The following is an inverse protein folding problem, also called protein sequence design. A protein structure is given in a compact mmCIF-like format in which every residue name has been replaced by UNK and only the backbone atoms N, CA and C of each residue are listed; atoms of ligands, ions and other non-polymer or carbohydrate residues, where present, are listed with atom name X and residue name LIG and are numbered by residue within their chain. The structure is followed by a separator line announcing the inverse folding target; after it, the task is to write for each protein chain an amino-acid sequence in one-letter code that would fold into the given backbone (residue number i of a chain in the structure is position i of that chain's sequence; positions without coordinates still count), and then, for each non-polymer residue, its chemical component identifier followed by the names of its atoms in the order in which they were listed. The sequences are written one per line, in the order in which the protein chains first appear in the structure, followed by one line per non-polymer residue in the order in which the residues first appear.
data_IF_506299277985
#
_entry.id   IF_506299277985
#
_cell.length_a   1.000
_cell.length_b   1.000
_cell.length_c   1.000
_cell.angle_alpha   90.00
_cell.angle_beta   90.00
_cell.angle_gamma   90.00
#
_symmetry.space_group_name_H-M   'P 1'
#
loop_
_entity.id
_entity.type
_entity.pdbx_description
1 polymer ?
#
# COMPACT_ATOMS: atom_id res chain seq x y z
N UNK A 1 -30.37 -13.40 -22.90
CA UNK A 1 -29.76 -13.99 -22.55
C UNK A 1 -28.26 -12.81 -22.89
N UNK A 2 -27.14 -13.15 -21.91
CA UNK A 2 -25.83 -12.62 -22.25
C UNK A 2 -25.04 -13.28 -22.97
N UNK A 3 -24.51 -12.24 -23.87
CA UNK A 3 -22.99 -12.54 -24.42
C UNK A 3 -22.06 -13.31 -23.81
N UNK A 4 -22.11 -14.36 -24.22
CA UNK A 4 -20.66 -15.37 -23.38
C UNK A 4 -19.51 -15.02 -24.16
N UNK A 5 -18.16 -14.73 -23.32
CA UNK A 5 -16.69 -14.57 -23.80
C UNK A 5 -15.98 -15.56 -22.87
N UNK A 6 -15.52 -17.37 -24.43
CA UNK A 6 -14.78 -17.59 -23.91
C UNK A 6 -13.69 -17.47 -23.74
N UNK A 7 -13.02 -16.75 -22.13
CA UNK A 7 -11.63 -16.16 -21.72
C UNK A 7 -10.66 -17.31 -22.02
N UNK A 8 -9.55 -16.91 -22.83
CA UNK A 8 -8.46 -17.47 -22.95
C UNK A 8 -7.02 -16.77 -22.69
N UNK A 9 -5.64 -16.86 -22.23
CA UNK A 9 -5.27 -15.70 -22.37
C UNK A 9 -4.39 -15.58 -23.93
N UNK A 10 -4.52 -16.44 -24.14
CA UNK A 10 -4.35 -16.47 -26.30
C UNK A 10 -5.13 -14.96 -27.09
N UNK A 11 -6.39 -15.35 -26.66
CA UNK A 11 -7.50 -14.12 -27.12
C UNK A 11 -7.18 -13.12 -26.80
N UNK A 12 -7.49 -11.96 -28.66
CA UNK A 12 -7.11 -10.76 -28.52
C UNK A 12 -8.12 -10.05 -27.53
N UNK A 13 -7.82 -9.39 -26.61
CA UNK A 13 -8.40 -8.55 -25.22
C UNK A 13 -9.27 -7.63 -26.22
N UNK A 14 -8.65 -6.94 -26.99
CA UNK A 14 -9.98 -6.13 -27.83
C UNK A 14 -11.09 -5.57 -27.64
N UNK A 15 -11.58 -7.11 -27.95
CA UNK A 15 -13.31 -7.27 -28.08
C UNK A 15 -13.46 -7.41 -27.00
N UNK A 16 -13.29 -8.10 -26.18
CA UNK A 16 -13.48 -8.06 -24.94
C UNK A 16 -13.34 -6.43 -23.97
N UNK A 17 -12.46 -5.91 -23.54
CA UNK A 17 -12.33 -4.26 -23.54
C UNK A 17 -13.61 -3.74 -24.40
N UNK A 18 -13.79 -3.51 -25.44
CA UNK A 18 -15.02 -2.84 -26.29
C UNK A 18 -16.05 -3.70 -25.44
N UNK A 19 -16.24 -4.91 -25.45
CA UNK A 19 -17.83 -4.89 -25.42
C UNK A 19 -18.41 -4.91 -23.87
N UNK A 20 -16.69 -4.91 -23.19
CA UNK A 20 -16.98 -4.52 -21.32
C UNK A 20 -17.47 -2.95 -21.60
N UNK A 21 -17.16 -2.18 -22.13
CA UNK A 21 -17.24 -0.62 -22.22
C UNK A 21 -18.53 -0.58 -22.76
N UNK A 22 -18.95 -1.05 -23.87
CA UNK A 22 -20.11 -1.14 -24.40
C UNK A 22 -21.45 -1.50 -23.57
N UNK A 23 -21.19 -2.93 -23.14
CA UNK A 23 -22.55 -3.22 -21.85
C UNK A 23 -22.33 -2.60 -20.90
N UNK A 24 -21.86 -1.79 -20.12
CA UNK A 24 -21.95 -0.99 -18.82
C UNK A 24 -21.86 0.45 -19.45
N UNK A 25 -21.51 0.83 -20.60
CA UNK A 25 -22.55 2.06 -21.38
C UNK A 25 -23.70 1.73 -21.26
N UNK A 26 -24.43 0.80 -21.71
CA UNK A 26 -26.01 0.24 -22.11
C UNK A 26 -26.92 0.13 -21.16
N UNK A 27 -26.28 0.61 -19.91
CA UNK A 27 -27.24 0.11 -18.24
C UNK A 27 -26.71 -1.13 -17.72
N UNK A 28 -26.37 -2.18 -19.07
CA UNK A 28 -26.61 -3.58 -18.81
C UNK A 28 -25.41 -4.23 -17.36
N UNK A 29 -25.20 -4.95 -16.25
CA UNK A 29 -23.97 -5.51 -15.77
C UNK A 29 -23.50 -6.03 -16.80
N UNK A 30 -22.05 -6.71 -16.53
CA UNK A 30 -20.74 -7.19 -16.85
C UNK A 30 -20.05 -7.98 -15.66
N UNK A 31 -20.48 -9.85 -15.99
CA UNK A 31 -19.97 -10.14 -14.72
C UNK A 31 -18.75 -10.70 -15.79
N UNK A 32 -17.14 -11.15 -14.77
CA UNK A 32 -15.86 -11.04 -14.78
C UNK A 32 -15.64 -12.26 -13.82
N UNK A 33 -14.59 -13.20 -14.06
CA UNK A 33 -13.40 -13.69 -12.97
C UNK A 33 -12.94 -12.76 -12.03
N UNK A 34 -12.85 -13.00 -10.75
CA UNK A 34 -11.75 -12.78 -9.54
C UNK A 34 -11.09 -13.47 -8.46
N UNK A 35 -10.82 -13.03 -7.60
CA UNK A 35 -10.18 -13.37 -6.65
C UNK A 35 -11.12 -14.03 -5.48
N UNK A 36 -12.19 -14.18 -5.54
CA UNK A 36 -13.29 -15.24 -4.55
C UNK A 36 -14.37 -15.08 -5.30
N UNK A 37 -14.10 -15.20 -6.40
CA UNK A 37 -14.94 -16.17 -7.32
C UNK A 37 -15.33 -15.14 -8.76
N UNK A 38 -16.16 -15.13 -8.87
CA UNK A 38 -17.23 -14.07 -10.30
C UNK A 38 -17.23 -13.11 -9.38
N UNK A 39 -17.43 -12.04 -10.38
CA UNK A 39 -17.45 -10.93 -9.86
C UNK A 39 -18.47 -9.93 -10.08
N UNK A 40 -19.10 -9.15 -10.06
CA UNK A 40 -19.97 -8.32 -11.20
C UNK A 40 -19.99 -6.41 -11.06
N UNK A 41 -19.96 -6.39 -12.35
CA UNK A 41 -19.44 -4.82 -12.79
C UNK A 41 -20.97 -4.41 -13.29
N UNK A 42 -21.13 -3.35 -12.97
CA UNK A 42 -22.81 -2.16 -13.60
C UNK A 42 -22.38 -0.70 -13.24
N UNK A 43 -23.17 0.34 -13.12
CA UNK A 43 -23.20 1.25 -13.46
C UNK A 43 -24.55 1.75 -12.26
N UNK A 44 -24.40 2.81 -12.14
CA UNK A 44 -25.40 3.74 -10.80
C UNK A 44 -26.85 3.52 -12.07
N UNK A 45 -28.19 2.99 -11.18
CA UNK A 45 -29.46 2.83 -11.65
C UNK A 45 -29.59 1.68 -12.37
N UNK A 46 -28.54 0.21 -12.54
CA UNK A 46 -29.22 -0.80 -12.87
C UNK A 46 -29.46 -1.84 -11.94
N UNK A 47 -30.60 -2.69 -12.17
CA UNK A 47 -31.32 -2.88 -11.50
C UNK A 47 -31.02 -4.78 -10.81
N UNK A 48 -29.52 -4.27 -10.25
CA UNK A 48 -28.96 -5.87 -9.57
C UNK A 48 -28.85 -6.04 -8.21
N UNK A 49 -29.18 -6.84 -7.25
CA UNK A 49 -29.61 -6.91 -6.19
C UNK A 49 -27.79 -7.97 -5.71
N UNK A 50 -27.11 -7.58 -5.63
CA UNK A 50 -26.09 -7.89 -5.26
C UNK A 50 -25.76 -7.49 -3.59
N UNK A 51 -25.05 -7.93 -2.70
CA UNK A 51 -25.12 -7.67 -0.92
C UNK A 51 -23.90 -6.51 -1.35
N UNK A 52 -23.80 -5.67 -0.68
CA UNK A 52 -22.85 -4.33 -0.02
C UNK A 52 -22.05 -4.18 -0.93
N UNK A 53 -22.42 -4.17 -2.49
CA UNK A 53 -21.53 -3.51 -3.23
C UNK A 53 -20.31 -2.52 -2.98
N UNK A 54 -19.38 -2.24 -3.51
CA UNK A 54 -18.14 -1.16 -3.60
C UNK A 54 -17.94 -0.29 -4.86
N UNK A 55 -17.29 0.43 -4.94
CA UNK A 55 -17.02 1.28 -5.57
C UNK A 55 -15.39 0.68 -6.39
N UNK A 56 -15.83 0.60 -7.79
CA UNK A 56 -14.15 -0.02 -8.51
C UNK A 56 -13.32 0.88 -8.36
N UNK A 57 -12.37 1.27 -8.22
CA UNK A 57 -10.79 1.88 -8.18
C UNK A 57 -9.48 0.97 -8.04
N UNK A 58 -8.69 1.44 -8.84
CA UNK A 58 -7.09 0.85 -8.70
C UNK A 58 -6.09 1.75 -8.23
N UNK A 59 -6.57 2.70 -7.53
CA UNK A 59 -5.57 3.34 -6.23
C UNK A 59 -6.26 4.64 -5.49
N UNK A 60 -5.58 5.15 -4.44
CA UNK A 60 -6.21 6.11 -3.79
C UNK A 60 -6.54 7.36 -4.44
N UNK A 61 -6.11 7.34 -5.66
CA UNK A 61 -5.89 8.72 -6.26
C UNK A 61 -7.37 8.91 -6.97
N UNK A 62 -8.00 7.71 -7.89
CA UNK A 62 -8.71 7.50 -8.07
C UNK A 62 -10.25 7.11 -7.16
N UNK A 63 -9.81 6.41 -5.89
CA UNK A 63 -10.97 6.62 -5.28
C UNK A 63 -11.38 8.19 -4.48
N UNK A 64 -9.96 9.09 -4.56
CA UNK A 64 -10.09 10.01 -4.38
C UNK A 64 -11.09 10.77 -5.23
N UNK A 65 -10.54 10.57 -6.49
CA UNK A 65 -11.39 11.70 -7.53
C UNK A 65 -13.31 10.90 -7.62
N UNK A 66 -13.22 10.29 -6.96
CA UNK A 66 -14.70 9.81 -6.76
C UNK A 66 -15.34 10.51 -5.48
N UNK A 67 -14.44 11.84 -5.11
CA UNK A 67 -15.16 12.63 -3.66
C UNK A 67 -15.31 12.19 -2.66
N UNK A 68 -14.34 11.09 -2.24
CA UNK A 68 -14.26 10.77 -0.63
C UNK A 68 -13.11 11.17 -0.54
N UNK A 69 -12.61 11.63 1.16
CA UNK A 69 -11.45 12.04 1.92
C UNK A 69 -11.10 10.33 1.80
N UNK A 70 -9.47 10.18 1.86
CA UNK A 70 -8.77 8.67 1.57
C UNK A 70 -7.69 8.99 2.87
N UNK A 71 -7.96 8.25 4.14
CA UNK A 71 -7.05 8.53 5.28
C UNK A 71 -6.01 7.82 4.83
N UNK A 72 -4.45 8.24 5.61
CA UNK A 72 -3.37 7.93 5.45
C UNK A 72 -3.12 6.35 5.36
N UNK A 73 -3.62 5.57 6.29
CA UNK A 73 -3.62 4.18 6.73
C UNK A 73 -4.70 3.48 4.87
N UNK A 74 -5.82 4.45 4.51
CA UNK A 74 -6.07 3.71 3.43
C UNK A 74 -5.32 3.87 2.28
N UNK A 75 -4.68 4.74 2.00
CA UNK A 75 -4.03 5.32 0.87
C UNK A 75 -2.57 4.64 0.96
N UNK A 76 -2.17 3.88 2.00
CA UNK A 76 -0.96 2.82 2.08
C UNK A 76 -1.69 1.48 2.07
N UNK A 77 -2.83 0.78 2.53
CA UNK A 77 -3.48 -0.09 1.56
C UNK A 77 -3.83 -0.30 0.32
N UNK A 78 -4.68 0.48 -0.33
CA UNK A 78 -5.00 0.87 -1.64
C UNK A 78 -3.40 0.99 -2.53
N UNK A 79 -2.26 1.49 -2.48
CA UNK A 79 -1.13 1.79 -2.99
C UNK A 79 0.01 0.24 -2.82
N UNK A 80 -0.42 -0.25 -1.53
CA UNK A 80 0.62 -1.56 -1.19
C UNK A 80 0.39 -2.94 -1.39
N UNK A 81 -1.33 -3.14 -1.65
CA UNK A 81 -2.31 -4.42 -1.55
C UNK A 81 -2.75 -4.36 -2.92
N UNK A 82 -3.50 -3.51 -3.54
CA UNK A 82 -3.92 -3.73 -4.57
C UNK A 82 -3.45 -4.08 -5.96
N UNK A 83 -4.04 -4.14 -6.71
CA UNK A 83 -5.09 -5.45 -6.84
C UNK A 83 -4.93 -6.93 -5.18
N UNK A 84 -5.82 -6.79 -5.18
CA UNK A 84 -6.20 -8.05 -4.17
C UNK A 84 -7.30 -8.06 -3.12
N UNK A 85 -7.84 -9.26 -2.68
CA UNK A 85 -8.88 -9.59 -2.20
C UNK A 85 -9.26 -9.10 -1.20
N UNK A 86 -9.01 -7.65 -1.04
CA UNK A 86 -9.53 -6.36 -0.10
C UNK A 86 -10.23 -5.39 -0.26
N UNK A 87 -11.24 -5.49 0.56
CA UNK A 87 -11.97 -3.94 0.68
C UNK A 87 -11.66 -2.95 1.59
N UNK A 88 -11.84 -1.69 1.60
CA UNK A 88 -11.16 -0.68 1.90
C UNK A 88 -12.29 0.06 2.20
N UNK A 89 -12.90 0.28 3.71
CA UNK A 89 -14.18 0.92 3.95
C UNK A 89 -13.72 2.13 4.50
N UNK A 90 -13.99 3.46 3.76
CA UNK A 90 -13.65 4.78 4.44
C UNK A 90 -14.41 5.90 4.68
N UNK A 91 -14.56 6.97 5.56
CA UNK A 91 -15.68 7.72 5.73
C UNK A 91 -16.51 8.96 5.09
N UNK A 92 -17.36 8.64 5.08
CA UNK A 92 -17.85 9.36 3.76
C UNK A 92 -18.73 10.46 4.56
N UNK A 93 -19.36 11.41 3.72
CA UNK A 93 -20.27 12.41 3.69
C UNK A 93 -21.18 12.63 2.42
N UNK A 94 -20.40 12.34 1.45
CA UNK A 94 -21.02 12.12 0.04
C UNK A 94 -22.10 11.12 0.17
N UNK A 95 -22.84 11.11 -1.02
CA UNK A 95 -24.08 10.46 -1.22
C UNK A 95 -23.40 9.38 -2.66
N UNK A 96 -23.01 8.34 -2.11
CA UNK A 96 -22.33 7.08 -3.02
C UNK A 96 -23.67 6.32 -3.35
N UNK A 97 -23.81 5.27 -4.38
CA UNK A 97 -24.61 4.38 -4.80
C UNK A 97 -24.93 3.30 -3.66
N UNK A 98 -23.81 2.95 -3.11
CA UNK A 98 -23.43 2.15 -2.44
C UNK A 98 -23.36 2.30 -0.79
N UNK A 99 -24.10 3.55 -0.51
CA UNK A 99 -23.67 3.80 1.28
C UNK A 99 -24.15 2.84 1.70
N UNK A 100 -23.95 2.64 2.58
CA UNK A 100 -24.28 1.48 4.18
C UNK A 100 -23.49 2.50 5.54
N UNK A 101 -24.32 3.15 6.07
CA UNK A 101 -23.89 3.47 7.56
C UNK A 101 -22.79 4.43 7.75
N UNK A 102 -22.63 6.04 6.35
CA UNK A 102 -21.73 6.77 6.97
C UNK A 102 -20.06 6.48 6.15
N UNK A 103 -20.10 5.13 5.47
CA UNK A 103 -18.92 4.34 5.19
C UNK A 103 -18.93 3.87 3.47
N UNK A 104 -18.20 4.53 2.62
CA UNK A 104 -17.97 3.98 1.17
C UNK A 104 -16.91 2.88 1.01
N UNK A 105 -17.71 1.93 0.06
CA UNK A 105 -16.32 0.88 0.04
C UNK A 105 -15.95 1.10 -1.10
N UNK A 106 -14.42 0.82 -1.33
CA UNK A 106 -13.78 0.29 -2.80
C UNK A 106 -13.13 -0.74 -2.46
N UNK A 107 -12.67 -1.61 -4.05
CA UNK A 107 -12.50 -2.55 -4.37
C UNK A 107 -11.65 -2.32 -5.52
N UNK A 108 -10.53 -3.25 -5.45
CA UNK A 108 -9.81 -3.87 -6.68
C UNK A 108 -9.46 -4.96 -6.75
N UNK A 109 -10.33 -5.92 -7.53
CA UNK A 109 -10.52 -7.57 -7.52
C UNK A 109 -8.71 -8.03 -8.28
N UNK A 110 -8.14 -8.68 -8.04
CA UNK A 110 -7.27 -9.63 -8.71
C UNK A 110 -7.62 -10.58 -9.42
N UNK A 111 -7.38 -9.78 -10.53
CA UNK A 111 -7.39 -11.14 -12.05
C UNK A 111 -6.76 -9.97 -13.01
N UNK A 112 -6.35 -10.76 -14.09
CA UNK A 112 -5.47 -9.77 -15.22
C UNK A 112 -6.53 -9.37 -16.08
N UNK A 113 -7.40 -9.45 -16.27
CA UNK A 113 -8.78 -8.61 -16.86
C UNK A 113 -9.14 -7.43 -16.37
N UNK A 114 -8.83 -7.04 -15.06
CA UNK A 114 -9.06 -5.45 -14.78
C UNK A 114 -8.16 -4.85 -15.27
N UNK A 115 -6.59 -5.13 -15.07
CA UNK A 115 -5.85 -4.48 -15.61
C UNK A 115 -6.43 -3.82 -17.40
N UNK A 116 -7.02 -4.78 -18.03
CA UNK A 116 -7.30 -4.77 -19.76
C UNK A 116 -8.60 -3.37 -19.37
N UNK A 117 -9.35 -3.65 -19.00
CA UNK A 117 -10.66 -3.32 -18.77
C UNK A 117 -10.78 -1.72 -18.13
N UNK A 118 -9.56 -1.43 -17.07
CA UNK A 118 -9.80 -0.75 -15.99
C UNK A 118 -10.06 1.02 -17.24
N UNK A 119 -8.80 1.22 -18.27
CA UNK A 119 -8.27 1.86 -19.24
C UNK A 119 -10.19 2.33 -19.89
N UNK A 120 -10.69 1.69 -20.33
CA UNK A 120 -12.37 2.08 -20.69
C UNK A 120 -12.80 2.36 -19.98
N UNK A 121 -13.71 1.44 -18.48
CA UNK A 121 -14.45 1.78 -17.76
C UNK A 121 -14.00 3.10 -16.63
N UNK A 122 -12.99 3.18 -16.67
CA UNK A 122 -12.51 5.09 -16.41
C UNK A 122 -13.16 6.10 -16.82
N UNK A 123 -13.49 5.94 -17.75
CA UNK A 123 -14.47 6.82 -18.81
C UNK A 123 -15.90 7.06 -18.64
N UNK A 124 -16.44 6.19 -18.32
CA UNK A 124 -17.72 5.85 -17.61
C UNK A 124 -18.02 6.56 -16.06
N UNK A 125 -17.57 7.33 -15.58
CA UNK A 125 -17.72 7.54 -14.36
C UNK A 125 -17.17 6.33 -13.33
N UNK A 126 -18.21 6.52 -12.17
CA UNK A 126 -18.54 5.60 -10.91
C UNK A 126 -18.78 4.23 -11.39
N UNK A 127 -17.94 3.31 -11.73
CA UNK A 127 -18.72 2.04 -11.44
C UNK A 127 -18.90 1.00 -10.69
N UNK A 128 -19.88 0.40 -10.31
CA UNK A 128 -20.29 -0.41 -8.90
C UNK A 128 -19.34 -1.95 -9.27
N UNK A 129 -19.07 -2.45 -8.11
CA UNK A 129 -18.54 -3.78 -7.50
C UNK A 129 -18.53 -4.79 -7.14
N UNK A 130 -19.48 -6.24 -7.23
CA UNK A 130 -19.66 -6.86 -6.14
C UNK A 130 -19.36 -8.42 -6.78
N UNK A 131 -18.57 -9.27 -5.47
CA UNK A 131 -18.53 -10.59 -5.58
C UNK A 131 -19.74 -11.46 -5.30
N UNK A 132 -20.10 -12.31 -6.58
CA UNK A 132 -20.74 -13.04 -6.84
C UNK A 132 -21.04 -14.18 -5.47
N UNK A 133 -19.85 -14.66 -5.21
CA UNK A 133 -19.32 -15.66 -4.56
C UNK A 133 -19.82 -17.03 -5.68
N UNK A 134 -20.29 -17.18 -6.50
CA UNK A 134 -20.08 -18.43 -7.69
C UNK A 134 -18.83 -18.36 -8.12
N UNK A 135 -18.12 -20.14 -8.06
CA UNK A 135 -16.99 -20.47 -8.61
C UNK A 135 -17.45 -20.33 -10.57
N UNK A 136 -18.61 -20.43 -11.20
CA UNK A 136 -18.72 -20.56 -11.78
C UNK A 136 -19.54 -19.20 -12.88
N UNK A 137 -19.40 -18.91 -14.19
CA UNK A 137 -19.58 -18.27 -14.63
C UNK A 137 -21.08 -18.05 -15.34
N UNK A 138 -21.26 -19.24 -15.04
CA UNK A 138 -23.30 -19.50 -15.12
C UNK A 138 -23.85 -19.04 -13.73
N UNK A 139 -23.33 -19.67 -12.65
CA UNK A 139 -24.06 -19.79 -11.31
C UNK A 139 -23.64 -17.89 -11.00
N UNK A 140 -22.56 -17.26 -11.73
CA UNK A 140 -22.71 -15.81 -11.68
C UNK A 140 -23.77 -14.96 -11.86
N UNK A 141 -23.70 -15.84 -13.30
CA UNK A 141 -25.08 -14.70 -13.72
C UNK A 141 -26.68 -15.04 -13.64
N UNK A 142 -26.89 -16.19 -12.93
CA UNK A 142 -27.89 -16.50 -12.07
C UNK A 142 -28.03 -15.42 -10.82
N UNK A 143 -27.02 -15.67 -10.13
CA UNK A 143 -27.16 -14.77 -9.20
C UNK A 143 -26.96 -13.51 -9.08
N UNK A 144 -26.58 -12.60 -10.23
CA UNK A 144 -26.48 -11.26 -11.07
C UNK A 144 -27.85 -10.97 -11.18
N UNK A 145 -28.58 -12.02 -11.79
CA UNK A 145 -29.85 -11.16 -12.63
C UNK A 145 -30.13 -11.18 -13.66
N UNK A 146 -30.98 -11.16 -14.53
CA UNK A 146 -31.37 -11.14 -16.25
C UNK A 146 -30.50 -9.88 -16.56
N UNK A 147 -30.12 -8.67 -15.81
CA UNK A 147 -29.48 -7.28 -16.19
C UNK A 147 -28.00 -7.51 -16.71
N UNK A 148 -27.52 -8.76 -16.88
CA UNK A 148 -26.24 -9.04 -16.73
C UNK A 148 -25.96 -8.77 -18.61
N UNK A 149 -25.44 -8.29 -18.87
CA UNK A 149 -25.41 -8.18 -20.47
C UNK A 149 -24.28 -9.08 -21.29
N UNK A 150 -22.99 -9.38 -20.11
CA UNK A 150 -22.17 -9.64 -20.73
C UNK A 150 -21.82 -10.54 -19.51
N UNK A 151 -21.16 -11.67 -20.36
CA UNK A 151 -20.21 -12.76 -18.91
C UNK A 151 -18.85 -13.30 -19.98
N UNK A 152 -17.76 -13.12 -19.10
CA UNK A 152 -16.18 -13.88 -19.39
C UNK A 152 -16.25 -15.06 -18.25
N UNK A 153 -16.44 -16.46 -19.02
CA UNK A 153 -15.99 -17.35 -19.19
C UNK A 153 -14.69 -17.73 -18.98
N UNK A 154 -14.22 -17.75 -17.34
CA UNK A 154 -12.67 -18.08 -17.18
C UNK A 154 -12.57 -19.65 -16.68
N UNK A 155 -13.61 -20.39 -16.74
CA UNK A 155 -13.95 -21.84 -16.32
C UNK A 155 -14.28 -21.53 -14.69
N UNK A 156 -13.67 -22.74 -13.48
CA UNK A 156 -14.00 -22.85 -12.01
C UNK A 156 -12.79 -21.77 -11.21
N UNK A 157 -13.33 -20.80 -10.77
CA UNK A 157 -12.90 -19.35 -9.82
C UNK A 157 -12.90 -20.13 -8.50
N UNK A 158 -12.04 -19.90 -7.55
CA UNK A 158 -11.96 -20.75 -6.19
C UNK A 158 -13.07 -19.49 -5.32
N UNK A 159 -13.98 -19.60 -4.96
CA UNK A 159 -15.29 -18.85 -4.69
C UNK A 159 -15.81 -19.48 -3.09
N UNK A 160 -14.71 -20.46 -2.54
CA UNK A 160 -14.89 -20.53 -0.62
C UNK A 160 -14.39 -19.65 0.23
N UNK A 161 -13.76 -18.55 -0.45
CA UNK A 161 -13.45 -17.19 0.40
C UNK A 161 -14.17 -16.16 0.30
N UNK A 162 -14.00 -15.07 1.00
CA UNK A 162 -14.51 -13.57 0.52
C UNK A 162 -13.56 -12.86 0.62
N UNK A 163 -13.40 -11.68 0.42
CA UNK A 163 -12.69 -10.26 0.62
C UNK A 163 -12.76 -10.76 2.13
N UNK A 164 -11.01 -9.40 2.40
CA UNK A 164 -11.07 -8.95 3.65
C UNK A 164 -12.01 -7.42 3.81
N UNK A 165 -12.30 -7.08 4.38
CA UNK A 165 -13.04 -5.89 4.74
C UNK A 165 -12.27 -5.48 5.50
N UNK A 166 -11.68 -3.93 5.16
CA UNK A 166 -10.83 -3.13 5.99
C UNK A 166 -11.32 -1.71 6.41
N UNK A 167 -11.99 -1.34 7.60
CA UNK A 167 -12.46 0.11 7.70
C UNK A 167 -11.83 0.86 8.63
N UNK A 168 -11.04 1.94 7.58
CA UNK A 168 -10.12 3.06 8.05
C UNK A 168 -10.69 4.19 8.59
N UNK A 169 -10.59 5.15 9.60
CA UNK A 169 -10.68 6.29 9.87
C UNK A 169 -9.77 6.83 10.38
N UNK A 170 -10.19 8.35 10.91
CA UNK A 170 -8.65 8.97 11.01
C UNK A 170 -7.92 8.87 11.86
N UNK A 171 -8.58 7.85 13.26
CA UNK A 171 -7.34 7.59 14.23
C UNK A 171 -7.09 6.45 14.06
N UNK A 172 -6.88 5.46 13.04
CA UNK A 172 -6.64 4.31 12.89
C UNK A 172 -7.03 3.03 11.99
N UNK A 173 -7.00 1.66 12.13
CA UNK A 173 -8.15 0.97 11.18
C UNK A 173 -8.89 -0.56 11.53
N UNK A 174 -9.85 -0.97 11.29
CA UNK A 174 -10.11 -2.37 11.91
C UNK A 174 -10.64 -3.18 10.77
N UNK A 175 -10.12 -4.90 10.85
CA UNK A 175 -10.94 -5.61 9.92
C UNK A 175 -12.12 -6.12 10.79
N UNK A 176 -12.77 -5.66 9.54
CA UNK A 176 -14.43 -5.27 10.31
C UNK A 176 -15.10 -7.09 9.85
N UNK A 177 -14.26 -7.45 8.43
CA UNK A 177 -14.88 -8.43 8.09
C UNK A 177 -13.72 -9.47 7.53
N UNK A 178 -13.31 -10.47 8.17
CA UNK A 178 -12.26 -11.39 7.70
C UNK A 178 -12.18 -12.35 6.96
N UNK A 179 -11.43 -12.20 5.41
CA UNK A 179 -11.42 -13.16 4.71
C UNK A 179 -10.57 -13.64 3.90
N UNK A 180 -10.06 -13.53 2.59
CA UNK A 180 -8.75 -14.43 2.19
C UNK A 180 -7.22 -13.39 2.01
N UNK A 181 -7.45 -12.28 2.20
CA UNK A 181 -6.14 -11.19 2.62
C UNK A 181 -5.67 -11.46 4.24
N UNK A 182 -4.63 -11.70 4.00
CA UNK A 182 -3.94 -12.28 6.18
C UNK A 182 -4.64 -10.97 6.85
N UNK A 183 -4.76 -11.03 7.67
CA UNK A 183 -4.61 -10.10 9.06
C UNK A 183 -3.08 -9.67 9.23
N UNK A 184 -2.19 -10.38 9.19
CA UNK A 184 -0.64 -10.10 9.15
C UNK A 184 0.07 -8.91 8.13
N UNK A 185 -1.06 -9.63 6.83
CA UNK A 185 -0.35 -8.65 5.79
C UNK A 185 -1.09 -7.46 5.69
N UNK A 186 -2.09 -7.47 6.37
CA UNK A 186 -2.91 -5.68 6.40
C UNK A 186 -2.04 -5.18 7.70
N UNK A 187 -1.64 -6.02 8.48
CA UNK A 187 -0.80 -5.01 9.88
C UNK A 187 0.00 -4.24 9.00
N UNK A 188 0.90 -5.29 8.39
CA UNK A 188 2.24 -5.18 7.69
C UNK A 188 2.15 -3.96 6.81
N UNK A 189 1.36 -3.78 5.79
CA UNK A 189 1.28 -2.74 4.65
C UNK A 189 0.43 -1.46 5.49
N UNK A 190 -0.15 -1.23 6.41
CA UNK A 190 -1.15 -0.20 7.19
C UNK A 190 0.57 0.58 7.64
N UNK A 191 1.37 -0.34 7.82
CA UNK A 191 2.43 0.45 9.01
C UNK A 191 3.08 2.10 8.27
N UNK A 192 3.71 2.83 8.89
CA UNK A 192 4.18 3.68 8.80
C UNK A 192 5.81 3.28 8.30
N UNK A 193 6.44 3.72 7.09
CA UNK A 193 7.47 3.03 6.48
C UNK A 193 8.72 4.07 6.83
N UNK A 194 9.58 3.89 6.97
CA UNK A 194 10.55 5.47 8.07
C UNK A 194 11.78 5.05 6.96
N UNK A 195 12.24 5.00 6.18
CA UNK A 195 13.37 5.00 5.35
C UNK A 195 15.12 5.68 5.58
N UNK A 196 15.71 5.92 6.29
CA UNK A 196 17.06 6.60 6.68
C UNK A 196 18.11 6.70 5.47
N UNK A 197 18.60 7.73 5.05
CA UNK A 197 19.55 7.04 3.52
C UNK A 197 20.94 7.60 3.72
N UNK A 198 21.88 6.90 3.48
CA UNK A 198 23.14 7.65 3.43
C UNK A 198 24.08 7.08 2.60
N UNK A 199 25.17 6.94 2.39
CA UNK A 199 25.98 6.90 1.05
C UNK A 199 25.93 5.41 1.10
N UNK A 200 27.18 4.95 2.29
CA UNK A 200 26.91 3.39 1.83
C UNK A 200 26.20 2.15 2.65
N UNK A 201 25.26 2.92 3.60
CA UNK A 201 24.31 2.17 4.74
C UNK A 201 25.35 1.52 5.37
N UNK A 202 26.29 1.49 6.08
CA UNK A 202 26.90 1.08 7.42
C UNK A 202 27.37 1.66 8.04
N UNK A 203 27.31 3.10 8.46
CA UNK A 203 27.34 4.13 9.47
C UNK A 203 26.55 4.97 9.84
N UNK A 204 26.17 6.23 9.21
CA UNK A 204 25.03 6.99 9.84
C UNK A 204 23.42 6.65 9.54
N UNK A 205 23.20 6.26 8.15
CA UNK A 205 21.61 5.31 8.25
C UNK A 205 21.29 4.38 8.79
N UNK A 206 22.36 3.25 9.31
CA UNK A 206 21.97 1.98 10.40
C UNK A 206 21.97 2.57 11.75
N UNK A 207 22.63 3.32 12.58
CA UNK A 207 22.94 4.28 13.13
C UNK A 207 21.22 4.91 13.50
N UNK A 208 21.02 5.78 12.57
CA UNK A 208 19.75 6.66 12.31
C UNK A 208 18.35 5.34 12.89
N UNK A 209 18.30 4.53 11.61
CA UNK A 209 17.93 2.88 12.21
C UNK A 209 17.33 2.57 13.48
N UNK A 210 18.90 1.96 13.77
CA UNK A 210 18.46 1.59 15.29
C UNK A 210 17.98 2.58 16.44
N UNK A 211 18.04 3.37 16.73
CA UNK A 211 18.43 4.79 17.72
C UNK A 211 16.75 4.68 17.18
N UNK A 212 15.94 4.91 16.20
CA UNK A 212 14.66 5.39 16.14
C UNK A 212 13.56 4.30 16.29
N UNK A 213 14.13 3.03 16.01
CA UNK A 213 13.59 1.45 16.23
C UNK A 213 13.46 1.86 17.93
N UNK A 214 14.97 1.69 19.11
CA UNK A 214 14.67 2.16 19.88
C UNK A 214 13.55 3.03 20.69
N UNK A 215 13.79 3.91 20.18
CA UNK A 215 12.91 5.81 20.49
C UNK A 215 11.84 5.34 20.27
N UNK A 216 11.05 4.89 18.95
CA UNK A 216 9.70 4.64 18.65
C UNK A 216 9.06 3.01 19.94
N UNK A 217 10.04 1.79 20.23
CA UNK A 217 9.70 0.99 21.26
C UNK A 217 9.70 1.20 22.38
N UNK A 218 10.00 2.39 23.23
CA UNK A 218 9.74 2.88 24.39
C UNK A 218 9.04 4.02 24.43
N UNK A 219 8.56 4.49 23.24
CA UNK A 219 7.45 6.11 23.27
C UNK A 219 6.28 4.92 23.43
N UNK A 220 6.39 3.58 22.58
CA UNK A 220 4.75 3.12 22.47
C UNK A 220 4.72 1.80 23.41
N UNK A 221 5.39 1.71 24.46
CA UNK A 221 5.95 0.96 25.80
C UNK A 221 5.79 -0.29 25.27
N UNK A 222 6.65 -0.79 23.87
CA UNK A 222 6.65 -2.23 23.50
C UNK A 222 8.15 -2.71 23.19
N UNK A 223 8.67 -3.79 22.49
CA UNK A 223 9.70 -3.86 22.30
C UNK A 223 10.26 -3.82 21.03
N UNK A 224 11.23 -3.57 19.95
CA UNK A 224 11.59 -3.33 18.98
C UNK A 224 10.86 -4.45 18.15
N UNK A 225 11.08 -5.81 18.42
CA UNK A 225 10.00 -6.80 17.19
C UNK A 225 8.66 -6.64 17.30
N UNK A 226 8.29 -5.47 18.27
CA UNK A 226 6.12 -5.36 18.41
C UNK A 226 6.24 -4.37 17.21
N UNK A 227 7.19 -3.20 16.70
CA UNK A 227 7.02 -2.46 16.62
C UNK A 227 6.03 -2.26 15.08
N UNK A 228 6.58 -3.28 14.13
CA UNK A 228 5.90 -3.87 12.83
C UNK A 228 3.72 -4.08 13.44
N UNK A 229 3.72 -4.60 15.08
CA UNK A 229 2.65 -5.17 14.85
C UNK A 229 1.84 -3.51 15.83
N UNK A 230 3.06 -2.88 16.09
CA UNK A 230 2.24 -1.13 16.14
C UNK A 230 2.23 -0.32 15.49
N UNK A 231 2.44 -0.66 14.05
CA UNK A 231 2.33 0.34 12.81
C UNK A 231 3.40 0.91 11.93
N UNK A 232 4.67 0.08 12.34
CA UNK A 232 6.05 1.33 12.05
C UNK A 232 6.92 -0.09 11.73
N UNK A 233 7.56 0.60 10.31
CA UNK A 233 8.31 0.09 9.60
C UNK A 233 9.79 0.64 10.09
N UNK A 234 11.18 0.89 10.43
CA UNK A 234 12.07 1.45 10.44
C UNK A 234 13.14 0.84 9.62
N UNK A 235 13.82 1.50 8.54
CA UNK A 235 14.43 0.71 7.64
C UNK A 235 15.59 1.78 7.45
N UNK A 236 16.65 1.64 6.99
CA UNK A 236 18.26 2.40 5.75
C UNK A 236 18.26 1.34 4.81
N UNK A 237 18.92 2.25 3.92
CA UNK A 237 19.26 2.18 3.03
C UNK A 237 20.91 3.15 2.40
N UNK A 238 21.33 2.87 0.91
CA UNK A 238 22.54 3.78 0.88
C UNK A 238 22.43 4.16 -0.84
N UNK A 239 22.86 5.40 -1.00
CA UNK A 239 22.70 5.55 -2.35
C UNK A 239 23.71 4.60 -3.64
N UNK A 240 25.32 4.96 -2.65
CA UNK A 240 26.50 4.47 -3.51
C UNK A 240 26.88 3.60 -2.74
N UNK A 241 26.43 1.96 -2.65
CA UNK A 241 26.52 0.74 -1.84
C UNK A 241 26.34 -0.13 -2.74
N UNK A 242 26.73 -1.85 -2.66
CA UNK A 242 26.85 -3.05 -3.60
C UNK A 242 25.70 -3.76 -2.79
N UNK A 243 25.81 -3.80 -1.31
CA UNK A 243 24.58 -4.16 -0.40
C UNK A 243 25.97 -5.29 0.17
N UNK A 244 25.03 -6.00 1.17
CA UNK A 244 25.74 -7.21 2.03
C UNK A 244 27.01 -6.51 2.94
N UNK A 245 26.84 -5.11 3.38
CA UNK A 245 27.90 -5.27 4.38
C UNK A 245 27.83 -4.94 5.79
N UNK A 246 28.50 -5.23 6.78
CA UNK A 246 27.86 -5.08 8.29
C UNK A 246 27.35 -3.92 8.50
N UNK A 247 26.94 -3.32 9.35
CA UNK A 247 27.17 -2.22 10.04
C UNK A 247 29.17 -1.53 10.19
N UNK A 248 29.06 -0.74 10.58
CA UNK A 248 30.96 -0.13 11.10
C UNK A 248 30.82 -0.97 12.65
N UNK A 249 31.93 -1.29 13.35
CA UNK A 249 32.27 -2.13 14.42
C UNK A 249 31.62 -0.78 15.60
N UNK A 250 32.26 0.13 15.17
CA UNK A 250 32.03 1.89 15.75
C UNK A 250 30.48 2.22 16.24
N UNK A 251 29.96 1.78 15.16
CA UNK A 251 28.55 2.50 14.88
C UNK A 251 28.00 1.06 15.40
N UNK A 252 27.64 -0.38 15.65
CA UNK A 252 27.47 -1.36 16.47
C UNK A 252 27.69 -0.94 17.76
N UNK A 253 28.92 -0.77 18.33
CA UNK A 253 28.96 -0.17 19.87
C UNK A 253 28.52 0.55 20.40
N UNK A 254 28.36 2.27 19.51
CA UNK A 254 27.44 3.15 19.70
C UNK A 254 26.23 2.67 19.87
N UNK A 255 25.90 2.19 18.88
CA UNK A 255 23.84 2.12 19.01
C UNK A 255 23.87 1.11 19.90
N UNK A 256 24.47 0.30 20.96
CA UNK A 256 24.02 -0.32 22.04
C UNK A 256 24.47 0.35 23.38
N UNK A 257 25.07 1.60 23.49
CA UNK A 257 24.93 2.49 24.21
C UNK A 257 23.85 3.14 24.19
N UNK A 258 23.31 3.57 23.54
CA UNK A 258 21.21 3.72 23.20
C UNK A 258 20.34 2.91 23.24
N UNK A 259 20.86 1.08 23.46
CA UNK A 259 20.52 0.10 23.45
C UNK A 259 19.64 -0.01 22.42
N UNK A 260 20.03 0.04 21.43
CA UNK A 260 19.95 -0.67 19.49
C UNK A 260 20.73 -1.69 19.64
N UNK A 261 20.45 -2.53 18.41
CA UNK A 261 21.23 -3.78 18.24
C UNK A 261 21.00 -3.56 16.65
N UNK A 262 22.40 -3.71 15.65
CA UNK A 262 22.46 -3.64 14.81
C UNK A 262 23.79 -4.42 14.22
N UNK A 263 24.16 -5.31 14.71
CA UNK A 263 24.43 -7.01 14.84
C UNK A 263 23.94 -7.75 13.52
N UNK A 264 22.72 -7.39 13.45
CA UNK A 264 22.15 -7.98 12.06
C UNK A 264 21.56 -7.55 11.12
N UNK A 265 22.50 -6.10 11.26
CA UNK A 265 22.33 -5.12 10.36
C UNK A 265 22.97 -5.37 8.43
N UNK A 266 22.39 -5.23 7.82
CA UNK A 266 22.89 -5.96 6.35
C UNK A 266 22.98 -4.60 5.51
N UNK A 267 23.73 -3.95 4.64
CA UNK A 267 23.84 -2.89 4.45
C UNK A 267 22.56 -3.16 2.52
N UNK A 268 22.32 -2.10 2.16
CA UNK A 268 21.24 -2.28 0.94
C UNK A 268 21.44 -0.99 -0.30
N UNK A 269 21.54 -1.06 -1.39
CA UNK A 269 21.22 -0.12 -2.37
C UNK A 269 19.71 0.63 -2.04
N UNK A 270 19.58 1.59 -1.88
CA UNK A 270 18.47 2.32 -2.09
C UNK A 270 17.80 2.36 -3.79
N UNK A 271 16.77 1.38 -3.60
CA UNK A 271 15.84 1.64 -4.95
C UNK A 271 14.57 2.24 -5.46
N UNK A 272 13.58 2.31 -6.08
CA UNK A 272 12.26 2.90 -6.64
C UNK A 272 11.20 1.84 -5.44
N UNK A 273 11.59 0.97 -5.65
CA UNK A 273 10.22 0.08 -4.40
C UNK A 273 10.21 0.39 -3.05
N UNK A 274 11.92 1.11 -2.48
CA UNK A 274 12.06 1.10 -1.32
C UNK A 274 11.62 2.78 -1.45
N UNK A 275 11.79 3.56 -2.22
CA UNK A 275 10.97 5.01 -2.34
C UNK A 275 9.57 5.08 -2.27
N UNK A 276 9.43 3.92 -3.16
CA UNK A 276 7.62 4.21 -3.34
C UNK A 276 7.01 3.72 -2.23
N UNK A 277 7.43 2.46 -1.55
CA UNK A 277 7.38 1.93 -0.21
C UNK A 277 7.00 3.07 1.07
N UNK A 278 8.27 3.61 0.81
CA UNK A 278 8.17 4.68 2.40
C UNK A 278 7.03 5.94 2.40
N UNK A 279 6.82 6.18 3.46
CA UNK A 279 6.06 7.26 4.37
C UNK A 279 6.98 8.14 4.40
N UNK A 280 8.75 8.09 4.73
CA UNK A 280 8.95 9.28 5.52
C UNK A 280 10.20 8.61 4.62
N UNK A 281 11.59 9.82 4.22
CA UNK A 281 12.68 9.60 3.39
C UNK A 281 13.50 10.22 3.95
N UNK A 282 14.50 10.10 4.90
CA UNK A 282 15.05 10.92 5.71
C UNK A 282 16.68 10.33 5.47
N UNK A 283 16.85 11.48 4.32
CA UNK A 283 18.64 11.87 4.16
C UNK A 283 19.47 12.66 5.19
N UNK A 284 20.73 11.97 5.17
CA UNK A 284 22.08 12.52 6.28
C UNK A 284 22.40 13.88 5.47
N UNK A 285 22.17 13.84 4.11
CA UNK A 285 23.33 15.42 3.50
C UNK A 285 22.38 15.52 2.28
N UNK A 286 22.77 17.39 2.23
CA UNK A 286 21.87 17.28 0.76
C UNK A 286 22.87 16.87 -0.36
N UNK A 287 23.59 16.36 -0.41
CA UNK A 287 24.13 15.28 -1.37
C UNK A 287 23.73 14.20 -1.41
N UNK A 288 22.99 13.64 -0.43
CA UNK A 288 21.94 12.09 -0.76
C UNK A 288 20.55 12.39 -1.18
N UNK A 289 20.14 13.94 -0.73
CA UNK A 289 18.95 14.52 -1.60
C UNK A 289 18.68 14.45 -2.87
N UNK A 290 19.98 15.14 -3.10
CA UNK A 290 20.05 14.58 -5.02
C UNK A 290 20.36 13.75 -5.59
N UNK A 291 20.97 13.05 -5.15
CA UNK A 291 21.24 11.96 -5.29
C UNK A 291 20.15 10.64 -5.79
N UNK A 292 18.98 11.06 -4.72
CA UNK A 292 17.72 10.38 -4.43
C UNK A 292 17.31 11.15 -5.86
N UNK A 293 16.92 12.27 -5.71
CA UNK A 293 15.79 12.81 -6.80
C UNK A 293 16.17 12.64 -8.36
N UNK A 294 17.95 12.70 -8.44
CA UNK A 294 18.70 12.78 -9.56
C UNK A 294 18.34 11.44 -10.29
N UNK A 295 18.26 10.16 -9.27
CA UNK A 295 18.15 8.95 -9.73
C UNK A 295 17.20 8.25 -9.78
N UNK A 296 16.13 9.06 -8.96
CA UNK A 296 14.86 8.20 -8.38
C UNK A 296 13.80 9.52 -8.69
N UNK A 297 13.27 10.42 -9.88
CA UNK A 297 12.75 11.76 -10.14
C UNK A 297 11.40 10.83 -10.26
N UNK A 298 10.26 11.36 -9.30
CA UNK A 298 9.14 10.93 -8.71
C UNK A 298 8.88 9.89 -7.83
N UNK A 299 10.02 9.12 -7.45
CA UNK A 299 9.54 7.82 -6.73
C UNK A 299 9.37 8.20 -5.00
N UNK A 300 7.88 7.91 -4.76
CA UNK A 300 7.94 8.06 -3.28
C UNK A 300 7.71 9.59 -2.60
N UNK A 301 7.72 10.02 -1.20
CA UNK A 301 7.75 11.31 -0.92
C UNK A 301 8.56 11.86 -0.83
N UNK A 302 8.82 13.36 -0.78
CA UNK A 302 9.85 14.44 -0.79
C UNK A 302 10.76 14.17 0.49
N UNK A 303 11.87 13.96 0.06
CA UNK A 303 12.79 13.43 0.97
C UNK A 303 13.60 14.57 1.60
N UNK A 304 13.58 14.69 2.89
CA UNK A 304 13.83 15.63 3.82
C UNK A 304 15.72 15.40 4.35
N UNK A 305 16.08 16.36 4.89
CA UNK A 305 17.23 15.87 6.00
C UNK A 305 16.99 16.04 7.64
N UNK A 306 17.85 15.10 8.06
CA UNK A 306 17.93 14.34 8.94
C UNK A 306 18.13 15.71 10.29
N UNK A 307 18.85 16.73 10.04
CA UNK A 307 19.51 17.97 10.70
C UNK A 307 18.38 19.02 10.03
N UNK A 308 17.35 18.86 9.80
CA UNK A 308 16.88 19.83 9.12
C UNK A 308 17.18 20.48 7.77
N UNK A 309 18.16 21.49 8.20
CA UNK A 309 18.81 22.41 6.62
C UNK A 309 20.93 21.96 6.49
N UNK A 310 21.07 21.56 8.03
CA UNK A 310 22.40 21.19 7.69
C UNK A 310 22.53 19.73 7.69
N UNK A 311 24.09 19.29 7.11
CA UNK A 311 24.29 17.95 7.04
C UNK A 311 24.86 17.35 7.86
N UNK A 312 24.83 15.79 7.98
CA UNK A 312 25.13 15.28 8.98
C UNK A 312 26.91 14.58 8.71
N UNK A 313 27.29 15.32 9.31
CA UNK A 313 28.92 15.21 9.39
C UNK A 313 29.10 13.53 9.65
N UNK A 314 30.16 12.66 8.33
CA UNK A 314 30.34 11.13 7.76
C UNK A 314 30.93 11.17 9.25
N UNK A 315 30.85 9.77 10.39
CA UNK A 315 32.16 9.41 11.22
C UNK A 315 32.93 8.56 10.10
N UNK A 316 33.19 8.02 9.08
CA UNK A 316 33.17 6.56 8.89
C UNK A 316 34.77 7.09 8.74
N UNK A 317 35.84 5.74 9.22
CA UNK A 317 37.14 5.70 9.64
C UNK A 317 37.56 6.30 10.48
N UNK A 318 36.85 7.01 11.34
CA UNK A 318 37.29 8.15 12.82
C UNK A 318 36.89 6.83 14.20
N UNK A 319 37.36 7.49 15.26
CA UNK A 319 37.71 6.60 16.20
C UNK A 319 36.12 6.88 17.00
N UNK A 320 36.36 6.30 17.54
CA UNK A 320 34.52 6.19 18.97
C UNK A 320 33.74 7.37 19.36
N UNK A 321 34.84 8.32 19.93
CA UNK A 321 34.23 9.99 20.12
C UNK A 321 33.27 10.92 18.91
N UNK A 322 34.35 10.37 17.73
CA UNK A 322 33.61 10.86 16.31
C UNK A 322 32.02 10.33 16.20
N UNK A 323 32.07 8.91 16.35
CA UNK A 323 31.08 8.33 15.71
C UNK A 323 29.93 8.72 17.54
N UNK A 324 29.93 8.90 18.64
CA UNK A 324 29.39 9.23 19.49
C UNK A 324 28.61 10.63 19.65
N UNK A 325 29.66 11.64 18.77
CA UNK A 325 29.11 13.13 18.64
C UNK A 325 28.14 13.04 17.39
N UNK A 326 28.11 11.80 16.37
CA UNK A 326 27.25 11.41 15.45
C UNK A 326 26.16 11.11 16.14
N UNK A 327 26.29 9.86 16.52
CA UNK A 327 25.00 9.40 17.47
C UNK A 327 24.37 10.50 18.39
N UNK A 328 24.63 10.88 19.25
CA UNK A 328 24.32 12.11 20.01
C UNK A 328 23.34 13.08 19.12
N UNK A 329 23.98 13.69 17.76
CA UNK A 329 23.48 14.42 16.84
C UNK A 329 22.17 13.77 16.10
N UNK A 330 22.26 12.62 15.70
CA UNK A 330 21.10 11.68 15.49
C UNK A 330 19.96 11.59 16.09
N UNK A 331 19.92 11.20 17.62
CA UNK A 331 19.37 10.85 18.81
C UNK A 331 18.30 12.40 18.77
N UNK A 332 19.15 13.82 18.92
CA UNK A 332 18.20 14.86 19.34
C UNK A 332 17.26 15.13 17.88
N UNK A 333 17.87 14.70 16.69
CA UNK A 333 16.76 15.44 15.66
C UNK A 333 15.72 14.24 15.55
N UNK A 334 16.38 12.90 15.70
CA UNK A 334 15.00 12.20 16.10
C UNK A 334 13.69 12.24 16.80
N UNK A 335 14.53 12.79 17.95
CA UNK A 335 13.65 12.80 19.20
C UNK A 335 12.65 14.45 19.00
N UNK A 336 13.17 15.09 17.79
CA UNK A 336 12.37 16.37 17.15
C UNK A 336 11.47 15.79 16.45
N UNK A 337 11.98 15.16 15.14
CA UNK A 337 10.76 14.37 14.48
C UNK A 337 9.91 13.12 14.56
N UNK A 338 10.44 12.43 15.32
CA UNK A 338 9.27 11.47 16.08
C UNK A 338 7.84 11.70 16.46
N UNK A 339 7.41 12.69 17.47
CA UNK A 339 6.33 13.13 17.23
C UNK A 339 5.51 13.37 16.30
N UNK A 340 6.23 13.66 14.99
CA UNK A 340 5.45 13.75 13.83
C UNK A 340 4.84 12.49 13.17
N UNK A 341 5.53 11.31 13.79
CA UNK A 341 5.33 10.08 13.01
C UNK A 341 4.20 9.73 14.03
N UNK A 342 3.76 9.74 15.65
CA UNK A 342 3.08 9.35 16.20
C UNK A 342 1.86 9.78 16.38
N UNK A 343 1.68 11.20 15.78
CA UNK A 343 0.26 11.96 15.69
C UNK A 343 -0.40 11.22 15.03
N UNK A 344 -1.29 10.60 14.81
CA UNK A 344 -2.36 10.36 13.91
C UNK A 344 -3.64 11.18 13.51
#
# INVERSE_FOLDING_TARGET
MPTVIDWSPIVDPSELVRQTRDTLASGSAVVLPGDCGYVALWRQGTAIDLPAPALLAWGPDEAAALGASIPTVARRLMFRAWSAPLIIEVPTTAEFPTNTSSFVRFRYPEHPLFDLVIPTVAELGPILVADTGAATASAAVERSGQVVGLVVDAGVCKADTRPTVVRVTGTGYAITEPGAFPTEEIERLAARIILFVCTGNTCRSPLAEGLAKKLLADRLGCTVSELPARGFWVLSAGVATYGGSRAAPEACEIAAEYGADLNTHTSRPVNAQLLLAADDVIAMTQGHLHAIRARYPDAGPVPRLLCGTEDLDDPIGAGPAVYRACAETIFRHLERILPEWVVL
#
